data_IF_323559037890
#
_entry.id   IF_323559037890
#
_cell.length_a   1.000
_cell.length_b   1.000
_cell.length_c   1.000
_cell.angle_alpha   90.00
_cell.angle_beta   90.00
_cell.angle_gamma   90.00
#
_symmetry.space_group_name_H-M   'P 1'
#
loop_
_entity.id
_entity.type
_entity.pdbx_description
1 polymer ?
#
# COMPACT_ATOMS: atom_id res chain seq x y z
N UNK A 1 -2.88 17.06 -6.37
CA UNK A 1 -1.61 16.60 -5.38
C UNK A 1 -1.76 17.90 -4.35
N UNK A 2 -2.19 18.88 -4.74
CA UNK A 2 -1.89 20.29 -3.27
C UNK A 2 -2.66 19.57 -2.75
N UNK A 3 -3.21 19.25 -2.32
CA UNK A 3 -4.52 18.47 -1.00
C UNK A 3 -3.33 17.79 0.02
N UNK A 4 -3.14 16.96 -0.56
CA UNK A 4 -2.63 15.66 0.33
C UNK A 4 -0.86 15.29 0.37
N UNK A 5 -0.24 16.67 0.07
CA UNK A 5 1.12 16.67 0.03
C UNK A 5 1.99 15.75 1.29
N UNK A 6 2.35 14.72 0.51
CA UNK A 6 3.43 13.91 1.42
C UNK A 6 4.69 14.47 1.75
N UNK A 7 4.88 14.23 3.28
CA UNK A 7 6.20 14.95 3.76
C UNK A 7 7.08 13.51 3.57
N UNK A 8 6.42 12.12 2.84
CA UNK A 8 7.44 11.33 2.68
C UNK A 8 6.89 10.49 1.09
N UNK A 9 8.27 10.11 0.63
CA UNK A 9 7.41 9.51 -0.89
C UNK A 9 8.58 8.00 -0.31
N UNK A 10 7.54 7.28 -0.45
CA UNK A 10 7.65 5.41 -0.48
C UNK A 10 8.16 4.86 -2.01
N UNK A 11 9.40 3.99 -1.93
CA UNK A 11 10.02 4.38 -3.38
C UNK A 11 10.44 2.42 -3.54
N UNK A 12 9.93 1.54 -4.48
CA UNK A 12 10.52 0.55 -4.86
C UNK A 12 10.19 0.38 -5.79
N UNK A 13 11.43 -0.61 -6.10
CA UNK A 13 11.53 -1.36 -7.27
C UNK A 13 10.99 -3.07 -7.90
N UNK A 14 10.42 -2.95 -8.27
CA UNK A 14 9.58 -4.62 -8.46
C UNK A 14 9.99 -5.27 -9.90
N UNK A 15 10.52 -6.49 -9.62
CA UNK A 15 11.14 -7.39 -10.66
C UNK A 15 9.72 -8.02 -11.31
N UNK A 16 9.88 -8.62 -12.39
CA UNK A 16 8.93 -9.66 -13.35
C UNK A 16 7.50 -9.05 -13.32
N UNK A 17 7.39 -8.07 -13.66
CA UNK A 17 5.79 -7.46 -14.28
C UNK A 17 5.92 -8.05 -15.36
N UNK A 18 7.30 -8.09 -16.53
CA UNK A 18 7.40 -8.28 -17.91
C UNK A 18 7.94 -9.28 -18.46
N UNK A 19 8.04 -9.93 -19.47
CA UNK A 19 8.71 -10.97 -19.56
C UNK A 19 10.37 -10.80 -20.29
N UNK A 20 10.27 -9.20 -20.24
CA UNK A 20 11.35 -8.85 -20.85
C UNK A 20 12.63 -7.93 -19.69
N UNK A 21 12.07 -8.52 -18.31
CA UNK A 21 13.06 -8.16 -17.43
C UNK A 21 13.33 -6.48 -17.00
N UNK A 22 12.47 -6.29 -17.39
CA UNK A 22 11.91 -4.47 -17.42
C UNK A 22 12.00 -4.47 -15.71
N UNK A 23 12.74 -3.90 -15.53
CA UNK A 23 12.61 -2.96 -13.84
C UNK A 23 11.02 -2.14 -13.85
N UNK A 24 10.30 -1.98 -12.79
CA UNK A 24 9.24 -1.28 -12.28
C UNK A 24 9.31 -0.65 -11.29
N UNK A 25 10.00 0.72 -11.33
CA UNK A 25 10.04 1.98 -9.79
C UNK A 25 8.69 2.41 -9.93
N UNK A 26 8.17 2.36 -8.69
CA UNK A 26 6.71 2.76 -8.44
C UNK A 26 7.57 4.03 -7.07
N UNK A 27 6.81 5.17 -7.56
CA UNK A 27 6.65 6.63 -6.22
C UNK A 27 5.52 6.45 -6.07
N UNK A 28 5.25 6.74 -4.20
CA UNK A 28 4.03 6.89 -3.73
C UNK A 28 4.28 7.43 -2.37
N UNK A 29 3.08 8.63 -2.71
CA UNK A 29 2.41 9.21 -1.20
C UNK A 29 1.28 8.78 -0.69
N UNK A 30 1.30 9.20 0.77
CA UNK A 30 0.12 8.58 1.25
C UNK A 30 -0.85 9.63 1.65
N UNK A 31 -2.13 9.96 1.77
CA UNK A 31 -2.73 10.82 1.59
C UNK A 31 -3.72 10.95 3.27
N UNK A 32 -3.99 11.77 3.71
CA UNK A 32 -4.20 12.01 5.09
C UNK A 32 -5.70 10.83 5.74
N UNK A 33 -6.01 10.28 4.41
CA UNK A 33 -6.96 8.94 4.88
C UNK A 33 -6.01 8.13 4.64
N UNK A 34 -4.91 7.92 4.92
CA UNK A 34 -3.92 6.56 4.77
C UNK A 34 -3.89 5.66 3.20
N UNK A 35 -4.43 6.26 2.42
CA UNK A 35 -4.69 6.02 0.93
C UNK A 35 -3.40 5.72 0.45
N UNK A 36 -2.34 4.76 -0.45
CA UNK A 36 -1.40 4.95 -1.15
C UNK A 36 -1.50 5.91 -2.29
N UNK A 37 -1.48 6.61 -3.02
CA UNK A 37 -0.71 7.43 -4.46
C UNK A 37 0.29 6.88 -4.86
N UNK A 38 0.07 6.57 -6.42
CA UNK A 38 1.53 6.02 -7.11
C UNK A 38 1.65 7.47 -8.01
N UNK A 39 2.57 8.20 -7.66
CA UNK A 39 2.88 9.73 -8.33
C UNK A 39 3.80 9.70 -9.35
N UNK A 40 4.26 8.53 -9.43
CA UNK A 40 5.43 8.37 -10.36
C UNK A 40 5.76 6.74 -10.81
N UNK A 41 6.53 6.36 -11.98
CA UNK A 41 6.63 4.81 -12.47
C UNK A 41 7.71 4.98 -13.16
N UNK A 42 8.38 4.27 -13.20
CA UNK A 42 9.72 4.38 -13.87
C UNK A 42 9.95 2.91 -14.67
N UNK A 43 9.24 2.56 -15.73
CA UNK A 43 9.16 1.06 -16.54
C UNK A 43 11.29 1.18 -17.18
N UNK A 44 11.92 0.53 -16.41
CA UNK A 44 13.43 0.53 -17.28
C UNK A 44 14.23 -0.82 -17.24
N UNK A 45 14.77 -0.85 -18.63
CA UNK A 45 16.09 -2.27 -18.49
C UNK A 45 17.04 -1.88 -17.55
N UNK A 46 17.28 -0.69 -17.01
CA UNK A 46 18.62 -0.66 -16.61
C UNK A 46 18.13 0.31 -15.19
N UNK A 47 18.76 0.25 -13.98
CA UNK A 47 18.52 1.11 -12.75
C UNK A 47 19.74 1.28 -12.12
N UNK A 48 20.58 1.96 -13.09
CA UNK A 48 21.73 2.60 -12.80
C UNK A 48 21.56 4.10 -12.16
N UNK A 49 22.88 4.51 -11.55
CA UNK A 49 22.92 6.43 -11.15
C UNK A 49 22.44 7.27 -11.91
N UNK A 50 22.89 7.16 -13.27
CA UNK A 50 21.97 8.07 -14.15
C UNK A 50 21.07 8.24 -14.52
N UNK A 51 20.43 6.92 -14.86
CA UNK A 51 19.05 6.51 -15.26
C UNK A 51 17.75 7.03 -13.74
N UNK A 52 18.47 6.61 -13.09
CA UNK A 52 17.61 6.81 -11.62
C UNK A 52 17.45 8.41 -11.40
N UNK A 53 18.74 8.94 -11.35
CA UNK A 53 19.32 10.43 -10.59
C UNK A 53 17.83 11.10 -11.97
N UNK A 54 18.09 10.63 -13.68
CA UNK A 54 17.55 11.84 -14.66
C UNK A 54 15.76 11.41 -14.16
N UNK A 55 15.62 10.20 -13.83
CA UNK A 55 14.07 10.01 -13.65
C UNK A 55 13.54 10.96 -11.86
N UNK A 56 14.61 10.96 -11.15
CA UNK A 56 14.15 12.03 -9.78
C UNK A 56 14.06 13.32 -10.44
N UNK A 57 15.32 13.89 -11.05
CA UNK A 57 14.66 14.96 -11.77
C UNK A 57 13.99 15.82 -12.21
N UNK A 58 13.55 14.83 -13.19
CA UNK A 58 12.08 14.95 -13.97
C UNK A 58 11.06 14.88 -13.13
N UNK A 59 10.79 14.25 -12.05
CA UNK A 59 9.51 14.45 -11.04
C UNK A 59 9.76 15.63 -10.29
N UNK A 60 11.00 16.01 -9.73
CA UNK A 60 10.91 17.57 -9.60
C UNK A 60 10.35 18.31 -10.26
N UNK A 61 10.84 18.24 -11.36
CA UNK A 61 10.84 19.42 -12.63
C UNK A 61 8.81 19.44 -12.76
N UNK A 62 8.70 18.60 -12.86
CA UNK A 62 7.14 18.37 -12.86
C UNK A 62 6.11 18.84 -11.57
N UNK A 63 6.95 19.12 -10.80
CA UNK A 63 6.40 19.62 -9.29
C UNK A 63 5.55 18.70 -8.81
N UNK A 64 4.86 18.66 -7.73
CA UNK A 64 4.12 18.18 -6.66
C UNK A 64 4.70 16.97 -5.69
N UNK A 65 5.59 16.89 -5.49
CA UNK A 65 6.81 16.38 -4.72
C UNK A 65 7.60 17.55 -4.21
N UNK A 66 7.47 18.75 -4.14
CA UNK A 66 8.69 19.59 -3.45
C UNK A 66 8.82 19.81 -1.78
N UNK A 67 7.60 19.17 -1.36
CA UNK A 67 7.44 19.10 0.43
C UNK A 67 7.67 17.74 1.18
N UNK A 68 8.49 16.48 0.00
CA UNK A 68 9.09 15.36 0.61
C UNK A 68 10.23 16.06 1.15
N UNK A 69 10.14 15.67 2.36
CA UNK A 69 11.66 15.59 3.33
C UNK A 69 11.96 14.25 3.55
N UNK A 70 11.40 13.72 3.59
CA UNK A 70 11.59 12.28 3.82
C UNK A 70 11.45 11.33 2.38
N UNK A 71 12.26 9.85 3.13
CA UNK A 71 12.01 8.86 1.87
C UNK A 71 11.93 7.52 2.57
N UNK A 72 11.33 6.45 1.90
CA UNK A 72 11.11 5.34 2.41
C UNK A 72 11.57 4.18 1.56
N UNK A 73 12.47 3.29 1.48
CA UNK A 73 13.06 1.86 1.02
C UNK A 73 13.35 0.95 1.21
N UNK A 74 13.44 -0.30 0.84
CA UNK A 74 13.69 -1.52 1.26
C UNK A 74 15.57 -1.48 1.18
N UNK A 75 15.86 -0.33 1.80
CA UNK A 75 17.25 -0.53 2.21
C UNK A 75 18.18 -0.47 0.89
N UNK A 76 17.57 -0.31 -0.17
CA UNK A 76 18.46 0.23 -1.29
C UNK A 76 19.03 1.87 -1.63
N UNK A 77 20.77 1.30 -1.13
CA UNK A 77 21.14 2.75 -1.56
C UNK A 77 21.30 3.55 -2.51
N UNK A 78 21.30 2.62 -3.52
CA UNK A 78 21.59 3.61 -5.00
C UNK A 78 20.52 4.32 -5.14
N UNK A 79 19.40 3.78 -4.88
CA UNK A 79 17.75 4.66 -4.57
C UNK A 79 17.81 5.82 -4.22
N UNK A 80 18.03 5.92 -3.03
CA UNK A 80 18.99 6.96 -1.80
C UNK A 80 19.68 8.37 -2.93
N UNK A 81 20.87 7.72 -3.22
CA UNK A 81 21.86 8.40 -3.66
C UNK A 81 21.32 9.06 -4.59
N UNK A 82 20.41 8.31 -5.93
CA UNK A 82 19.69 8.97 -7.04
C UNK A 82 18.83 10.02 -6.49
N UNK A 83 17.86 9.76 -5.71
CA UNK A 83 16.73 10.63 -5.17
C UNK A 83 17.29 11.89 -4.69
N UNK A 84 18.80 11.97 -3.66
CA UNK A 84 19.01 13.12 -2.85
C UNK A 84 19.94 13.97 -4.11
N UNK A 85 20.48 13.43 -5.17
CA UNK A 85 20.79 13.92 -6.14
C UNK A 85 19.88 14.48 -7.58
N UNK A 86 18.89 13.82 -7.57
CA UNK A 86 17.94 13.97 -8.58
C UNK A 86 17.25 15.36 -8.30
N UNK A 87 16.60 14.83 -6.77
CA UNK A 87 15.88 16.28 -5.94
C UNK A 87 16.58 17.58 -6.35
N UNK A 88 18.11 17.41 -6.10
CA UNK A 88 19.19 18.19 -5.39
C UNK A 88 18.87 19.07 -4.28
N UNK A 89 18.36 17.75 -3.04
CA UNK A 89 17.86 18.02 -1.52
C UNK A 89 18.48 16.95 -0.47
N UNK A 90 18.46 16.69 0.40
CA UNK A 90 18.99 16.02 1.01
C UNK A 90 17.97 15.69 1.68
N UNK A 91 18.08 14.27 2.03
CA UNK A 91 16.61 13.57 2.36
C UNK A 91 16.83 12.51 3.43
N UNK A 92 15.74 13.03 4.35
CA UNK A 92 16.01 11.92 5.57
C UNK A 92 15.35 10.54 4.88
N UNK A 93 16.61 9.63 5.25
CA UNK A 93 15.91 7.90 4.92
C UNK A 93 15.68 6.94 5.72
N UNK A 94 14.43 6.74 5.57
CA UNK A 94 14.21 5.64 6.43
C UNK A 94 13.60 4.13 5.79
N UNK A 95 14.31 3.24 6.91
CA UNK A 95 14.03 1.60 6.56
C UNK A 95 12.83 1.38 6.62
N UNK A 96 12.55 0.23 5.51
CA UNK A 96 11.12 -0.51 6.00
C UNK A 96 11.34 -1.52 7.26
N UNK A 97 10.28 -0.81 8.05
CA UNK A 97 10.82 -1.94 8.92
C UNK A 97 10.32 -3.42 8.86
N UNK A 98 9.73 -3.79 7.96
CA UNK A 98 9.44 -5.19 7.29
C UNK A 98 10.43 -5.83 6.95
N UNK A 99 11.16 -5.03 5.95
CA UNK A 99 12.62 -5.21 5.48
C UNK A 99 13.76 -5.23 6.66
N UNK A 100 13.83 -4.93 7.30
CA UNK A 100 14.81 -5.04 8.61
C UNK A 100 14.62 -5.62 9.08
N UNK A 101 13.41 -6.00 9.93
CA UNK A 101 12.85 -7.67 10.51
C UNK A 101 13.34 -9.34 10.14
N UNK A 102 12.89 -8.87 8.79
CA UNK A 102 13.17 -10.04 7.59
C UNK A 102 13.95 -10.28 7.04
N UNK A 103 15.29 -9.13 7.06
CA UNK A 103 16.69 -9.34 6.92
C UNK A 103 17.18 -10.12 8.39
N UNK A 104 17.11 -9.10 9.32
CA UNK A 104 17.77 -9.57 10.85
C UNK A 104 17.05 -11.38 11.16
N UNK A 105 15.90 -11.69 11.01
CA UNK A 105 15.97 -12.95 10.83
C UNK A 105 16.45 -14.03 10.19
N UNK A 106 16.32 -13.38 9.06
CA UNK A 106 17.29 -14.19 7.77
C UNK A 106 18.56 -14.72 8.53
N UNK A 107 19.19 -13.60 8.59
CA UNK A 107 20.63 -13.59 9.51
C UNK A 107 20.81 -14.29 10.38
N UNK A 108 19.66 -14.24 11.65
CA UNK A 108 19.46 -14.73 12.89
C UNK A 108 19.37 -16.31 12.69
N UNK A 109 18.69 -16.82 12.02
CA UNK A 109 18.38 -18.26 11.08
C UNK A 109 19.51 -19.05 10.47
N UNK A 110 20.51 -18.19 9.73
CA UNK A 110 21.37 -18.30 9.54
C UNK A 110 22.97 -18.73 10.54
N UNK A 111 23.38 -17.72 11.43
CA UNK A 111 23.95 -17.84 12.46
C UNK A 111 23.68 -18.29 13.52
N UNK A 112 22.67 -18.39 14.09
CA UNK A 112 21.81 -19.18 15.57
C UNK A 112 21.63 -20.37 15.82
N UNK A 113 21.71 -21.20 16.35
CA UNK A 113 20.89 -22.50 16.72
C UNK A 113 19.66 -22.53 17.02
N UNK A 114 19.01 -23.18 16.42
CA UNK A 114 16.87 -23.42 16.77
C UNK A 114 16.63 -22.92 18.13
N UNK A 115 17.13 -23.28 19.17
CA UNK A 115 16.46 -23.59 20.71
C UNK A 115 17.05 -21.72 20.70
N UNK A 116 18.10 -20.82 20.25
CA UNK A 116 17.46 -19.11 21.11
C UNK A 116 17.09 -18.80 20.06
N UNK A 117 16.77 -19.35 18.94
CA UNK A 117 16.11 -18.22 17.64
C UNK A 117 14.40 -17.54 18.06
N UNK A 118 13.93 -18.29 18.67
CA UNK A 118 12.94 -17.79 19.21
C UNK A 118 12.62 -16.39 20.21
N UNK A 119 13.32 -16.52 21.32
CA UNK A 119 13.91 -16.10 21.99
C UNK A 119 14.49 -14.48 21.50
N UNK A 120 15.19 -15.05 20.75
CA UNK A 120 16.39 -13.75 20.37
C UNK A 120 15.64 -12.50 19.52
N UNK A 121 14.45 -13.28 18.05
CA UNK A 121 13.80 -12.74 17.87
C UNK A 121 12.49 -12.12 18.46
N UNK A 122 12.07 -12.60 19.74
CA UNK A 122 11.13 -11.66 20.36
C UNK A 122 12.57 -10.48 20.94
N UNK A 123 13.08 -10.60 21.17
CA UNK A 123 13.97 -9.57 21.89
C UNK A 123 14.56 -8.73 20.80
N UNK A 124 14.91 -9.29 19.43
CA UNK A 124 15.08 -7.91 18.30
C UNK A 124 13.82 -7.23 18.11
N UNK A 125 12.43 -8.17 18.09
CA UNK A 125 11.25 -7.46 17.78
C UNK A 125 10.84 -6.30 18.58
N UNK A 126 11.32 -6.62 20.22
CA UNK A 126 11.03 -5.83 21.01
C UNK A 126 11.97 -4.65 21.15
N UNK A 127 12.92 -4.40 20.77
CA UNK A 127 13.79 -3.39 20.17
C UNK A 127 13.41 -2.72 19.15
N UNK A 128 13.05 -2.79 18.01
CA UNK A 128 12.37 -2.38 16.68
C UNK A 128 11.19 -1.45 17.06
N UNK A 129 10.41 -2.45 18.26
CA UNK A 129 9.08 -1.40 18.36
C UNK A 129 8.90 -0.93 19.44
N UNK A 130 10.34 -0.42 20.02
CA UNK A 130 10.46 0.36 21.43
C UNK A 130 10.14 1.95 20.99
N UNK A 131 9.48 2.51 21.35
CA UNK A 131 9.00 3.85 21.33
C UNK A 131 9.27 5.37 22.31
N UNK A 132 10.52 4.70 23.08
CA UNK A 132 11.03 5.69 24.26
C UNK A 132 12.44 5.13 23.89
N UNK A 133 13.64 6.14 23.57
CA UNK A 133 14.92 6.44 23.28
C UNK A 133 15.68 5.64 24.50
N UNK A 134 15.38 5.81 25.59
CA UNK A 134 16.42 5.61 26.94
C UNK A 134 16.37 3.85 27.05
N UNK A 135 14.99 3.33 26.58
CA UNK A 135 14.60 1.90 26.71
C UNK A 135 15.16 1.57 25.85
N UNK A 136 15.22 2.10 24.26
CA UNK A 136 15.87 0.95 22.91
C UNK A 136 17.64 1.07 23.44
N UNK A 137 18.07 2.28 23.82
CA UNK A 137 19.82 2.11 24.41
C UNK A 137 19.61 0.81 25.29
N UNK A 138 19.33 0.80 26.51
CA UNK A 138 18.84 -0.43 27.62
C UNK A 138 18.46 -1.52 26.91
N UNK A 139 17.98 -1.28 25.93
CA UNK A 139 17.43 -3.11 25.22
C UNK A 139 18.38 -3.46 23.91
N UNK A 140 19.10 -2.39 23.20
CA UNK A 140 20.38 -2.93 22.32
C UNK A 140 21.68 -3.61 23.33
N UNK A 141 21.45 -2.48 24.33
CA UNK A 141 22.78 -2.98 25.24
C UNK A 141 22.60 -4.17 26.25
N UNK A 142 21.67 -4.69 26.86
CA UNK A 142 21.44 -5.71 27.40
C UNK A 142 21.10 -6.96 26.44
N UNK A 143 20.76 -6.61 25.09
CA UNK A 143 20.81 -7.68 24.41
C UNK A 143 22.29 -8.45 24.06
N UNK A 144 23.01 -6.62 23.42
CA UNK A 144 24.65 -7.37 22.88
C UNK A 144 25.06 -8.13 24.56
N UNK A 145 25.04 -7.50 25.23
CA UNK A 145 26.42 -7.65 26.50
C UNK A 145 25.85 -9.54 26.81
N UNK A 146 23.96 -9.98 26.75
CA UNK A 146 23.39 -11.41 26.97
C UNK A 146 24.45 -11.91 25.88
N UNK A 147 24.43 -11.73 24.34
CA UNK A 147 24.66 -12.73 23.64
C UNK A 147 26.14 -12.74 23.13
N UNK A 148 26.99 -11.84 23.51
CA UNK A 148 28.37 -11.31 22.49
C UNK A 148 29.50 -12.34 22.82
N UNK A 149 29.49 -13.00 24.65
CA UNK A 149 29.98 -13.89 24.78
C UNK A 149 30.30 -15.58 24.82
N UNK A 150 28.67 -15.47 24.23
CA UNK A 150 28.27 -16.99 23.58
C UNK A 150 28.73 -17.07 22.05
N UNK A 151 29.59 -17.99 22.17
CA UNK A 151 30.42 -18.67 20.55
C UNK A 151 29.25 -19.01 19.75
N UNK A 152 28.31 -19.49 20.03
CA UNK A 152 26.89 -20.02 19.53
C UNK A 152 26.28 -18.76 18.60
N UNK A 153 25.99 -17.54 19.21
CA UNK A 153 25.47 -16.44 18.89
C UNK A 153 26.49 -14.87 18.53
N UNK A 154 27.67 -15.18 18.96
CA UNK A 154 28.68 -13.68 18.68
C UNK A 154 28.34 -13.27 17.46
N UNK A 155 28.41 -14.48 16.17
CA UNK A 155 28.35 -13.90 14.84
C UNK A 155 27.53 -13.48 14.58
N UNK A 156 26.36 -13.42 15.01
CA UNK A 156 24.94 -12.74 14.53
C UNK A 156 25.20 -11.34 15.20
N UNK A 157 25.43 -11.33 17.02
CA UNK A 157 25.67 -10.43 17.58
C UNK A 157 26.87 -9.13 16.86
N UNK A 158 27.49 -9.93 16.41
CA UNK A 158 28.73 -8.88 15.59
C UNK A 158 28.35 -8.35 13.91
N UNK A 159 27.23 -9.08 13.35
CA UNK A 159 26.72 -8.60 12.67
C UNK A 159 25.50 -7.55 12.75
N UNK A 160 25.11 -7.82 14.03
CA UNK A 160 23.91 -7.37 14.26
C UNK A 160 24.57 -5.53 14.72
N UNK A 161 25.41 -5.37 15.71
CA UNK A 161 26.38 -4.38 16.02
C UNK A 161 26.61 -3.61 14.76
N UNK A 162 27.54 -3.97 13.94
CA UNK A 162 27.91 -3.86 12.96
C UNK A 162 26.97 -2.96 11.81
N UNK A 163 25.97 -3.68 11.41
CA UNK A 163 25.11 -3.17 10.62
C UNK A 163 23.52 -2.64 10.76
N UNK A 164 23.69 -2.75 11.98
CA UNK A 164 22.24 -2.09 12.65
C UNK A 164 22.35 -0.89 13.88
N UNK A 165 23.46 -1.52 14.82
CA UNK A 165 23.36 -0.89 15.52
C UNK A 165 24.97 0.60 15.50
N UNK A 166 25.03 1.30 14.81
CA UNK A 166 25.78 2.19 14.13
C UNK A 166 24.77 3.09 14.60
N UNK A 167 25.55 4.41 14.89
CA UNK A 167 24.15 5.83 15.60
C UNK A 167 23.38 6.08 13.93
N UNK A 168 23.99 5.91 12.87
CA UNK A 168 23.21 6.72 12.03
C UNK A 168 22.32 5.61 11.26
N UNK A 169 23.01 4.59 11.39
CA UNK A 169 21.62 3.66 10.93
C UNK A 169 20.39 3.33 11.78
N UNK A 170 20.73 3.25 13.05
CA UNK A 170 19.74 3.51 14.27
C UNK A 170 18.60 4.09 13.41
N UNK A 171 18.79 6.06 13.30
CA UNK A 171 18.18 6.60 12.37
C UNK A 171 17.20 6.43 11.61
N UNK A 172 17.76 5.42 10.79
CA UNK A 172 16.62 4.68 9.18
C UNK A 172 15.73 3.86 10.16
N UNK A 173 16.06 2.89 11.30
CA UNK A 173 14.85 1.92 11.51
C UNK A 173 14.10 1.94 12.88
N UNK A 174 15.22 2.49 13.78
CA UNK A 174 14.36 2.20 14.78
C UNK A 174 13.11 3.22 15.27
N UNK A 175 12.44 2.99 15.81
CA UNK A 175 10.85 3.64 15.67
C UNK A 175 11.22 4.82 16.61
N UNK A 176 11.39 4.56 17.65
CA UNK A 176 11.62 5.83 18.61
C UNK A 176 12.62 6.93 17.99
N UNK A 177 13.48 7.00 17.35
CA UNK A 177 14.78 7.57 16.59
C UNK A 177 14.08 8.53 15.60
N UNK A 178 12.53 7.92 14.35
CA UNK A 178 12.25 8.66 13.79
C UNK A 178 10.95 9.79 14.30
N UNK A 179 12.00 10.86 14.77
CA UNK A 179 11.24 11.89 15.55
C UNK A 179 11.06 13.21 14.84
N UNK A 180 10.33 12.99 13.58
CA UNK A 180 9.74 14.13 12.10
C UNK A 180 8.90 13.78 11.68
N UNK A 181 8.21 15.02 10.72
CA UNK A 181 6.78 14.21 10.75
C UNK A 181 6.65 13.45 9.80
N UNK A 182 6.10 12.38 9.30
CA UNK A 182 6.43 10.98 8.76
C UNK A 182 5.23 10.21 8.73
N UNK A 183 3.97 11.18 9.15
CA UNK A 183 2.54 10.49 9.11
C UNK A 183 2.20 9.38 9.65
N UNK A 184 2.93 8.72 10.61
CA UNK A 184 2.42 7.56 10.94
C UNK A 184 3.34 6.45 10.10
N UNK A 185 3.85 6.09 9.08
CA UNK A 185 4.08 5.39 8.08
C UNK A 185 5.67 4.98 8.46
N UNK A 186 5.66 3.74 8.61
CA UNK A 186 6.79 2.79 8.93
C UNK A 186 7.22 1.70 7.85
N UNK A 187 6.14 1.22 6.56
CA UNK A 187 6.44 0.27 6.23
C UNK A 187 6.38 1.05 4.45
N UNK A 188 7.15 0.12 3.69
CA UNK A 188 6.79 0.08 2.18
C UNK A 188 5.44 -0.63 2.06
N UNK A 189 4.38 -0.81 2.97
CA UNK A 189 3.04 -1.71 3.02
C UNK A 189 2.23 -1.16 1.78
N UNK A 190 1.98 0.03 1.38
CA UNK A 190 1.24 0.55 0.82
C UNK A 190 1.73 0.24 -0.65
N UNK A 191 2.90 0.38 -0.91
CA UNK A 191 3.18 -0.70 -2.09
C UNK A 191 2.95 -1.55 -2.58
N UNK A 192 3.60 -2.51 -1.17
CA UNK A 192 3.26 -4.48 -1.41
C UNK A 192 1.82 -4.26 -1.66
N UNK A 193 0.95 -3.36 -1.04
CA UNK A 193 -0.87 -3.95 -1.19
C UNK A 193 -0.72 -3.47 -3.04
N UNK A 194 -0.27 -2.50 -3.27
CA UNK A 194 -0.15 -1.76 -4.59
C UNK A 194 0.37 -2.95 -5.67
N UNK A 195 1.37 -3.39 -5.25
CA UNK A 195 1.78 -4.48 -6.51
C UNK A 195 1.25 -5.62 -6.37
N UNK A 196 0.75 -6.02 -5.40
CA UNK A 196 0.13 -7.34 -4.92
C UNK A 196 -1.03 -7.31 -6.00
N UNK A 197 -1.27 -5.87 -5.56
CA UNK A 197 -2.81 -5.73 -6.46
C UNK A 197 -2.89 -5.70 -8.12
N UNK A 198 -1.68 -5.15 -8.45
CA UNK A 198 -1.69 -5.19 -9.91
C UNK A 198 -1.19 -6.83 -10.14
N UNK A 199 -0.23 -7.44 -9.69
CA UNK A 199 -0.31 -8.88 -10.06
C UNK A 199 -1.17 -9.96 -10.55
N UNK A 200 -1.77 -9.83 -8.95
CA UNK A 200 -3.09 -10.62 -8.87
C UNK A 200 -4.22 -10.20 -9.87
N UNK A 201 -4.57 -8.94 -10.13
CA UNK A 201 -6.01 -8.56 -10.53
C UNK A 201 -6.06 -8.26 -11.71
N UNK A 202 -4.70 -7.11 -12.11
CA UNK A 202 -4.92 -6.64 -13.44
C UNK A 202 -3.92 -7.65 -14.58
N UNK A 203 -2.92 -8.21 -13.72
CA UNK A 203 -1.68 -9.58 -14.01
C UNK A 203 -2.11 -11.17 -14.12
N UNK A 204 -3.16 -10.99 -13.12
CA UNK A 204 -3.34 -12.24 -13.06
C UNK A 204 -2.17 -13.21 -12.96
N UNK A 205 -1.40 -12.95 -12.57
CA UNK A 205 0.29 -13.59 -11.71
C UNK A 205 0.42 -13.73 -12.74
N UNK A 206 0.51 -13.42 -14.28
CA UNK A 206 1.27 -13.83 -14.89
C UNK A 206 1.98 -12.49 -15.69
N UNK A 207 3.33 -13.00 -16.40
CA UNK A 207 4.44 -11.75 -17.17
C UNK A 207 3.80 -11.31 -17.94
N UNK A 208 3.78 -10.09 -18.34
CA UNK A 208 3.37 -8.99 -19.35
C UNK A 208 4.01 -9.16 -20.45
N UNK A 209 3.30 -9.59 -21.68
CA UNK A 209 4.47 -10.35 -22.79
C UNK A 209 4.56 -8.91 -23.38
N UNK A 210 3.97 -8.04 -23.76
CA UNK A 210 3.47 -6.73 -24.00
C UNK A 210 4.49 -5.59 -22.94
N UNK A 211 5.11 -4.76 -23.53
CA UNK A 211 5.43 -3.66 -22.45
C UNK A 211 4.10 -2.60 -22.68
N UNK A 212 3.78 -1.92 -23.94
CA UNK A 212 2.57 -1.20 -24.36
C UNK A 212 1.73 -1.52 -23.51
N UNK A 213 1.29 -3.01 -23.44
CA UNK A 213 0.07 -3.41 -22.75
C UNK A 213 0.37 -3.26 -21.27
N UNK A 214 1.41 -3.32 -20.74
CA UNK A 214 1.62 -2.80 -19.18
C UNK A 214 1.65 -1.68 -18.58
N UNK A 215 1.84 -1.01 -19.91
CA UNK A 215 1.73 0.69 -19.57
C UNK A 215 -0.19 0.98 -19.51
N UNK A 216 -0.60 0.25 -20.65
CA UNK A 216 -2.00 0.04 -20.43
C UNK A 216 -2.91 0.03 -19.18
N UNK A 217 -2.47 -1.21 -18.72
CA UNK A 217 -3.09 -1.77 -17.34
C UNK A 217 -2.30 -0.84 -16.01
N UNK A 218 -1.27 -0.35 -16.30
CA UNK A 218 -0.86 0.99 -15.55
C UNK A 218 -1.88 1.74 -15.15
N UNK A 219 -2.09 2.25 -16.19
CA UNK A 219 -2.89 3.67 -16.64
C UNK A 219 -4.43 3.53 -16.07
N UNK A 220 -4.67 1.52 -16.31
CA UNK A 220 -6.22 1.42 -15.91
C UNK A 220 -6.14 0.94 -14.61
N UNK A 221 -5.26 0.94 -13.52
CA UNK A 221 -5.28 0.61 -12.44
C UNK A 221 -4.86 1.87 -11.75
N UNK A 222 -4.57 3.24 -12.14
CA UNK A 222 -4.48 4.48 -11.69
C UNK A 222 -6.08 5.30 -11.67
N UNK A 223 -6.69 4.69 -12.94
CA UNK A 223 -7.91 5.12 -13.41
C UNK A 223 -8.82 5.01 -12.54
N UNK A 224 -9.04 3.45 -12.27
CA UNK A 224 -9.72 2.50 -10.96
C UNK A 224 -9.23 2.92 -9.36
N UNK A 225 -8.34 3.55 -9.49
CA UNK A 225 -8.67 4.45 -8.32
C UNK A 225 -8.70 5.67 -7.98
N UNK A 226 -8.63 6.77 -9.48
CA UNK A 226 -9.35 7.75 -9.52
C UNK A 226 -10.68 7.95 -8.91
N UNK A 227 -11.17 6.85 -9.87
CA UNK A 227 -12.94 6.53 -9.71
C UNK A 227 -13.36 6.49 -8.02
N UNK A 228 -12.70 4.77 -7.78
CA UNK A 228 -12.97 4.76 -6.29
C UNK A 228 -13.15 5.79 -5.53
N UNK A 229 -12.01 7.07 -5.50
CA UNK A 229 -12.33 7.46 -4.96
C UNK A 229 -12.73 9.09 -4.92
N UNK A 230 -13.11 9.35 -6.70
CA UNK A 230 -14.08 10.72 -6.75
C UNK A 230 -15.23 10.10 -6.29
N UNK A 231 -16.10 8.92 -5.85
CA UNK A 231 -17.21 8.56 -5.60
C UNK A 231 -17.53 9.14 -4.37
N UNK A 232 -18.56 10.17 -3.74
CA UNK A 232 -18.45 10.57 -2.21
C UNK A 232 -19.02 8.86 -1.89
N UNK A 233 -18.12 8.21 -1.06
CA UNK A 233 -18.45 7.17 0.11
C UNK A 233 -19.32 7.50 0.89
N UNK A 234 -20.87 6.98 0.44
CA UNK A 234 -22.10 7.28 1.12
C UNK A 234 -21.19 6.37 2.08
N UNK A 235 -22.68 6.74 3.74
CA UNK A 235 -22.32 5.76 4.65
C UNK A 235 -22.50 4.40 4.64
N UNK A 236 -23.48 4.16 3.48
CA UNK A 236 -24.44 2.87 3.07
C UNK A 236 -23.35 2.02 3.01
N UNK A 237 -22.23 1.88 2.24
CA UNK A 237 -21.06 1.16 1.93
C UNK A 237 -20.24 0.22 3.09
N UNK A 238 -20.76 0.69 4.09
CA UNK A 238 -19.78 0.42 5.45
C UNK A 238 -20.94 -0.76 5.62
N UNK A 239 -21.93 -1.05 5.88
CA UNK A 239 -23.53 -2.39 6.97
C UNK A 239 -22.94 -3.23 6.01
N UNK A 240 -22.82 -2.95 4.65
CA UNK A 240 -22.73 -4.36 3.77
C UNK A 240 -21.26 -5.25 3.61
N UNK A 241 -20.33 -4.26 4.26
CA UNK A 241 -19.06 -4.40 4.74
C UNK A 241 -18.84 -5.59 5.81
N UNK A 242 -19.14 -4.68 6.06
CA UNK A 242 -19.74 -5.03 7.75
C UNK A 242 -20.11 -6.51 7.91
N UNK A 243 -21.46 -7.02 7.34
CA UNK A 243 -21.97 -8.02 7.28
C UNK A 243 -21.36 -9.28 6.59
N UNK A 244 -21.08 -8.46 5.69
CA UNK A 244 -19.92 -9.43 4.38
C UNK A 244 -18.80 -9.96 5.14
N UNK A 245 -18.14 -8.89 5.77
CA UNK A 245 -16.98 -9.35 6.64
C UNK A 245 -17.40 -10.50 8.05
N UNK A 246 -18.48 -10.82 8.23
CA UNK A 246 -18.67 -11.19 9.45
C UNK A 246 -19.03 -12.48 8.75
N UNK A 247 -19.60 -12.84 7.90
CA UNK A 247 -19.36 -13.89 6.77
C UNK A 247 -18.70 -14.62 6.96
N UNK A 248 -16.93 -14.36 6.78
CA UNK A 248 -15.87 -15.01 6.98
C UNK A 248 -15.40 -15.79 7.92
N UNK A 249 -14.86 -16.74 8.03
CA UNK A 249 -14.83 -17.34 9.47
C UNK A 249 -13.29 -16.98 9.68
N UNK A 250 -13.11 -17.22 11.54
CA UNK A 250 -11.88 -16.59 11.70
C UNK A 250 -10.43 -17.28 11.33
N UNK A 251 -10.43 -18.98 11.27
CA UNK A 251 -9.54 -19.88 10.82
C UNK A 251 -9.18 -18.85 9.70
N UNK A 252 -9.82 -18.61 8.68
CA UNK A 252 -9.35 -17.67 7.30
C UNK A 252 -8.42 -16.50 8.10
N UNK A 253 -8.11 -16.20 8.89
CA UNK A 253 -7.54 -15.19 9.21
C UNK A 253 -6.04 -15.55 9.87
N UNK A 254 -4.51 -15.86 9.39
CA UNK A 254 -3.77 -15.80 9.64
C UNK A 254 -2.56 -14.74 10.04
N UNK A 255 -1.85 -14.78 11.49
CA UNK A 255 -1.20 -13.53 11.68
C UNK A 255 0.25 -13.95 10.91
N UNK A 256 0.84 -12.88 10.27
CA UNK A 256 2.12 -13.15 10.09
C UNK A 256 2.90 -12.00 10.93
N UNK A 257 3.72 -11.41 9.98
CA UNK A 257 4.53 -10.12 11.15
C UNK A 257 4.33 -8.77 11.51
N UNK A 258 4.38 -8.48 12.17
CA UNK A 258 3.70 -6.69 12.34
C UNK A 258 2.77 -6.42 12.18
N UNK A 259 1.93 -6.65 12.34
CA UNK A 259 0.76 -5.91 12.47
C UNK A 259 -0.12 -6.27 11.06
N UNK A 260 0.66 -7.61 10.16
CA UNK A 260 -0.08 -7.71 9.15
C UNK A 260 -0.86 -9.47 9.52
N UNK A 261 -1.79 -9.30 8.36
CA UNK A 261 -2.44 -10.33 8.45
C UNK A 261 -2.60 -11.18 6.95
N UNK A 262 -2.72 -12.30 7.09
CA UNK A 262 -3.30 -12.98 5.81
C UNK A 262 -5.27 -13.35 5.99
N UNK A 263 -6.06 -12.90 4.89
CA UNK A 263 -7.46 -13.33 5.12
C UNK A 263 -7.85 -14.21 4.08
N UNK A 264 -7.90 -15.33 4.14
CA UNK A 264 -8.55 -16.19 3.17
C UNK A 264 -10.19 -15.86 2.41
N UNK A 265 -10.57 -15.09 1.49
CA UNK A 265 -11.96 -15.11 1.29
C UNK A 265 -12.23 -16.35 0.07
N UNK A 266 -12.80 -17.20 0.01
CA UNK A 266 -12.63 -18.15 -1.26
C UNK A 266 -11.91 -18.52 -1.71
N UNK A 267 -11.48 -18.61 -2.58
CA UNK A 267 -10.35 -19.37 -3.47
C UNK A 267 -9.23 -18.54 -3.26
N UNK A 268 -9.52 -16.81 -2.65
CA UNK A 268 -8.20 -15.64 -2.63
C UNK A 268 -7.96 -15.16 -1.45
N UNK A 269 -6.34 -14.89 -1.54
CA UNK A 269 -5.98 -14.53 -0.28
C UNK A 269 -5.57 -12.91 -0.49
N UNK A 270 -5.66 -12.15 1.15
CA UNK A 270 -5.67 -10.99 0.69
C UNK A 270 -4.91 -10.87 2.31
N UNK A 271 -4.02 -9.60 1.43
CA UNK A 271 -2.71 -9.14 2.83
C UNK A 271 -3.76 -7.41 3.59
N UNK A 272 -3.58 -7.69 4.78
CA UNK A 272 -3.98 -6.63 5.44
C UNK A 272 -3.26 -6.17 6.52
N UNK A 273 -2.93 -4.98 6.71
CA UNK A 273 -1.76 -4.19 7.52
C UNK A 273 -2.59 -3.28 8.25
N UNK A 274 -2.09 -3.07 9.70
CA UNK A 274 -2.46 -2.20 10.17
C UNK A 274 -1.95 -0.80 10.81
N UNK A 275 -1.59 -0.05 10.77
CA UNK A 275 -0.85 0.96 10.82
C UNK A 275 -0.87 1.76 12.63
N UNK A 276 -1.37 1.18 12.94
CA UNK A 276 -2.75 2.37 14.35
C UNK A 276 -3.36 1.35 15.41
N UNK A 277 -2.90 1.15 16.32
CA UNK A 277 -4.29 1.20 17.24
C UNK A 277 -5.56 1.84 17.41
N UNK A 278 -5.19 3.32 17.29
CA UNK A 278 -6.22 3.77 17.82
C UNK A 278 -6.69 5.47 16.58
N UNK A 279 -7.59 5.98 16.20
CA UNK A 279 -7.46 7.00 15.14
C UNK A 279 -7.35 8.36 15.75
N UNK A 280 -6.64 9.16 15.34
CA UNK A 280 -5.92 10.46 16.25
C UNK A 280 -6.58 11.71 15.58
N UNK A 281 -8.01 11.35 14.50
CA UNK A 281 -8.47 12.16 14.18
C UNK A 281 -9.81 12.57 15.35
N UNK A 282 -9.97 14.24 15.76
CA UNK A 282 -11.28 14.07 16.21
C UNK A 282 -12.54 13.86 15.54
N UNK A 283 -12.40 13.96 14.42
CA UNK A 283 -13.77 14.26 13.44
C UNK A 283 -13.50 13.10 12.56
N UNK A 284 -13.29 12.06 12.45
CA UNK A 284 -13.34 11.10 11.77
C UNK A 284 -14.63 10.20 11.18
N UNK A 285 -15.25 10.47 10.45
CA UNK A 285 -16.68 9.99 9.89
C UNK A 285 -16.25 8.55 8.95
N UNK A 286 -15.17 8.22 8.65
CA UNK A 286 -15.18 6.81 7.87
C UNK A 286 -14.41 5.83 8.72
N UNK A 287 -15.62 5.50 9.83
CA UNK A 287 -15.63 4.55 11.43
C UNK A 287 -16.75 3.80 10.89
N UNK A 288 -16.87 2.64 11.16
CA UNK A 288 -17.81 1.48 11.46
C UNK A 288 -18.86 2.24 12.90
N UNK A 289 -19.88 1.66 13.08
CA UNK A 289 -20.95 1.71 13.94
C UNK A 289 -21.34 0.53 14.42
N UNK A 290 -21.05 -0.67 13.79
CA UNK A 290 -21.80 -1.75 14.61
C UNK A 290 -20.79 -2.18 15.66
N UNK A 291 -21.33 -2.91 16.90
CA UNK A 291 -21.14 -3.21 18.02
C UNK A 291 -20.05 -4.18 17.78
N UNK A 292 -19.79 -4.84 16.83
CA UNK A 292 -18.71 -6.28 16.61
C UNK A 292 -17.45 -5.30 16.28
N UNK A 293 -17.52 -4.11 15.63
CA UNK A 293 -16.47 -3.42 15.32
C UNK A 293 -15.81 -1.88 16.41
N UNK A 294 -15.72 -2.29 17.50
CA UNK A 294 -16.02 -1.22 17.85
C UNK A 294 -14.54 -0.31 17.91
N UNK A 295 -14.87 0.84 17.56
CA UNK A 295 -13.47 1.87 17.14
C UNK A 295 -12.64 1.44 15.60
N UNK A 296 -13.32 0.94 15.21
CA UNK A 296 -13.08 0.40 13.91
C UNK A 296 -13.12 1.80 12.68
N UNK A 297 -11.77 2.59 12.03
CA UNK A 297 -11.76 3.28 11.07
C UNK A 297 -10.96 2.86 10.19
N UNK A 298 -11.07 3.95 8.86
CA UNK A 298 -10.51 3.58 7.76
C UNK A 298 -8.95 3.58 7.86
N UNK A 299 -8.38 4.64 9.26
CA UNK A 299 -7.17 4.99 9.36
C UNK A 299 -5.97 3.77 10.03
N UNK A 300 -7.39 3.22 10.53
CA UNK A 300 -6.15 1.93 11.23
C UNK A 300 -5.50 0.63 10.22
N UNK A 301 -6.27 0.33 9.11
CA UNK A 301 -6.08 -0.30 8.11
C UNK A 301 -5.59 -0.15 6.98
N UNK A 302 -4.99 -0.88 6.19
CA UNK A 302 -5.16 -1.02 4.83
C UNK A 302 -5.36 -2.62 4.16
N UNK A 303 -6.12 -2.84 3.41
CA UNK A 303 -5.97 -4.02 2.58
C UNK A 303 -5.59 -4.05 1.28
N UNK A 304 -5.12 -4.96 0.66
CA UNK A 304 -4.66 -5.35 -0.84
C UNK A 304 -6.13 -6.10 -1.99
N UNK A 305 -7.54 -5.51 -1.24
CA UNK A 305 -8.39 -5.82 -2.05
C UNK A 305 -8.76 -4.83 -2.61
N UNK A 306 -9.49 -4.75 -3.82
CA UNK A 306 -9.60 -3.83 -5.15
C UNK A 306 -11.07 -3.47 -4.51
N UNK A 307 -11.42 -3.43 -3.52
CA UNK A 307 -12.81 -3.02 -2.68
C UNK A 307 -12.15 -1.17 -3.12
N UNK A 308 -13.50 -0.79 -3.21
CA UNK A 308 -13.38 0.66 -3.45
C UNK A 308 -13.76 1.39 -2.13
N UNK A 309 -14.17 0.70 -0.91
CA UNK A 309 -14.13 1.21 0.55
C UNK A 309 -13.23 1.12 1.22
N UNK A 310 -13.00 2.14 2.28
CA UNK A 310 -11.36 1.88 2.57
C UNK A 310 -11.63 0.97 4.16
N UNK A 311 -13.51 0.82 4.51
CA UNK A 311 -13.74 -0.51 5.33
C UNK A 311 -14.45 -1.39 4.51
N UNK A 312 -13.39 -2.37 4.06
CA UNK A 312 -13.47 -3.68 3.31
C UNK A 312 -14.25 -4.86 4.44
N UNK A 313 -14.57 -5.50 4.13
CA UNK A 313 -15.09 -6.98 4.08
C UNK A 313 -13.84 -7.51 5.43
N UNK A 314 -12.84 -7.31 4.54
CA UNK A 314 -11.64 -8.37 5.20
C UNK A 314 -11.21 -7.37 7.06
N UNK A 315 -11.15 -6.09 6.26
CA UNK A 315 -10.97 -5.27 7.34
C UNK A 315 -12.10 -5.25 8.54
N UNK A 316 -13.21 -5.28 8.20
CA UNK A 316 -14.14 -5.63 9.09
C UNK A 316 -13.97 -7.28 9.78
N UNK A 317 -13.59 -8.09 8.74
CA UNK A 317 -13.74 -9.57 9.79
C UNK A 317 -12.39 -9.75 10.99
N UNK A 318 -11.39 -8.93 10.26
CA UNK A 318 -9.60 -8.67 10.65
C UNK A 318 -10.02 -8.20 11.83
N UNK A 319 -10.50 -6.94 12.65
CA UNK A 319 -11.24 -6.10 13.01
C UNK A 319 -11.91 -6.72 13.96
N UNK A 320 -12.91 -7.15 13.93
CA UNK A 320 -13.87 -7.85 14.93
C UNK A 320 -12.99 -9.13 15.32
N UNK A 321 -12.35 -9.87 15.15
CA UNK A 321 -11.50 -10.89 15.08
C UNK A 321 -10.47 -10.75 16.70
N UNK A 322 -9.89 -9.27 15.98
CA UNK A 322 -9.28 -8.79 17.08
C UNK A 322 -9.71 -8.29 18.23
N UNK A 323 -11.09 -7.69 18.28
CA UNK A 323 -11.27 -7.16 19.33
C UNK A 323 -12.44 -7.91 19.95
N UNK A 324 -12.53 -9.11 19.69
CA UNK A 324 -13.13 -10.19 20.49
C UNK A 324 -13.13 -10.09 22.06
N UNK A 325 -11.95 -10.10 22.27
CA UNK A 325 -11.98 -10.01 23.91
C UNK A 325 -12.11 -8.50 24.16
N UNK A 326 -12.42 -7.54 23.72
CA UNK A 326 -12.78 -5.93 24.21
C UNK A 326 -14.36 -6.09 24.39
N UNK A 327 -15.31 -6.96 23.51
CA UNK A 327 -16.71 -6.99 22.92
C UNK A 327 -17.25 -7.80 24.45
N UNK A 328 -16.28 -8.50 25.31
CA UNK A 328 -16.70 -9.66 26.45
C UNK A 328 -16.71 -8.79 27.76
N UNK A 329 -15.87 -7.77 27.52
CA UNK A 329 -15.67 -6.57 28.84
C UNK A 329 -16.86 -5.91 28.67
N UNK A 330 -17.63 -5.26 27.61
CA UNK A 330 -18.51 -4.27 27.26
C UNK A 330 -20.01 -4.97 27.40
N UNK A 331 -20.09 -6.39 27.01
CA UNK A 331 -21.52 -7.13 27.56
C UNK A 331 -21.87 -7.02 29.03
N UNK A 332 -20.60 -7.30 29.71
CA UNK A 332 -21.00 -7.86 30.86
C UNK A 332 -21.32 -6.54 31.71
N UNK A 333 -20.79 -5.52 31.56
CA UNK A 333 -21.09 -3.83 32.01
C UNK A 333 -23.09 -3.68 31.68
N UNK A 334 -23.63 -3.85 31.01
CA UNK A 334 -24.90 -3.79 30.11
C UNK A 334 -25.78 -4.41 30.56
N UNK A 335 -26.00 -5.78 31.19
CA UNK A 335 -27.11 -6.81 31.54
C UNK A 335 -27.86 -6.02 32.43
N UNK A 336 -27.74 -5.28 33.36
CA UNK A 336 -28.14 -4.58 34.30
C UNK A 336 -29.33 -3.60 34.65
N UNK A 337 -29.70 -2.88 33.37
CA UNK A 337 -30.42 -1.77 33.43
C UNK A 337 -31.39 -1.99 32.09
N UNK A 338 -32.35 -3.09 32.23
CA UNK A 338 -34.02 -2.42 32.38
C UNK A 338 -34.74 -3.58 31.92
N UNK A 339 -35.33 -4.57 32.68
CA UNK A 339 -36.25 -5.21 32.55
C UNK A 339 -37.72 -4.28 32.88
N UNK A 340 -38.39 -4.67 31.72
CA UNK A 340 -40.09 -4.10 31.47
C UNK A 340 -40.31 -4.73 30.17
N UNK A 341 -41.65 -5.48 31.29
CA UNK A 341 -42.45 -6.44 30.18
C UNK A 341 -43.75 -5.98 29.38
N UNK A 342 -43.56 -7.15 28.52
CA UNK A 342 -44.84 -7.19 27.48
C UNK A 342 -45.83 -6.12 26.72
N UNK A 343 -45.83 -6.44 25.80
CA UNK A 343 -47.40 -7.01 24.74
C UNK A 343 -47.10 -7.35 23.57
N UNK A 344 -48.16 -8.12 22.94
CA UNK A 344 -48.30 -9.07 21.99
C UNK A 344 -49.11 -7.97 20.49
N UNK A 345 -48.68 -8.11 19.50
CA UNK A 345 -49.62 -8.31 18.49
C UNK A 345 -49.67 -9.05 16.96
N UNK A 346 -50.25 -9.89 16.25
CA UNK A 346 -50.20 -10.36 15.49
C UNK A 346 -50.69 -10.02 14.53
N UNK A 347 -50.57 -11.06 13.40
CA UNK A 347 -51.16 -10.98 11.59
C UNK A 347 -49.98 -10.51 10.57
N UNK A 348 -50.00 -11.03 9.64
CA UNK A 348 -50.23 -11.65 8.24
C UNK A 348 -50.10 -10.67 6.90
N UNK A 349 -49.08 -10.97 6.19
CA UNK A 349 -49.76 -11.27 4.84
C UNK A 349 -48.16 -11.31 3.87
N UNK A 350 -48.47 -11.95 3.00
CA UNK A 350 -47.34 -11.98 1.56
C UNK A 350 -48.17 -10.90 0.73
N UNK A 351 -47.59 -11.05 -0.36
CA UNK A 351 -47.45 -11.69 -1.70
C UNK A 351 -46.31 -11.75 -2.35
N UNK A 352 -46.11 -13.10 -3.29
CA UNK A 352 -45.75 -13.39 -4.03
C UNK A 352 -45.34 -12.56 -5.71
N UNK A 353 -44.55 -12.10 -6.34
CA UNK A 353 -44.48 -12.13 -8.28
C UNK A 353 -43.32 -12.47 -8.45
N UNK A 354 -42.53 -13.02 -9.10
CA UNK A 354 -43.22 -13.88 -11.53
C UNK A 354 -42.00 -13.22 -11.56
N UNK A 355 -41.42 -14.13 -12.29
CA UNK A 355 -40.29 -14.23 -12.94
C UNK A 355 -40.52 -13.75 -14.88
N UNK A 356 -39.42 -13.45 -15.55
CA UNK A 356 -38.85 -13.81 -16.85
C UNK A 356 -39.23 -12.77 -17.71
N UNK A 357 -38.85 -12.26 -18.71
CA UNK A 357 -37.35 -13.40 -19.70
C UNK A 357 -35.98 -12.74 -20.22
N UNK A 358 -35.54 -13.78 -20.97
CA UNK A 358 -34.35 -13.88 -21.57
C UNK A 358 -34.15 -12.75 -22.71
N UNK A 359 -33.06 -12.08 -23.61
CA UNK A 359 -32.73 -11.95 -24.52
C UNK A 359 -31.26 -12.16 -25.26
N UNK A 360 -30.15 -13.02 -25.14
CA UNK A 360 -30.01 -13.28 -27.03
C UNK A 360 -28.21 -12.43 -26.68
N UNK A 361 -27.82 -13.13 -27.58
CA UNK A 361 -26.19 -12.75 -27.65
C UNK A 361 -25.83 -11.77 -29.14
N UNK A 362 -24.49 -11.22 -28.53
CA UNK A 362 -23.77 -10.31 -29.40
C UNK A 362 -22.52 -10.75 -29.96
N UNK A 363 -22.29 -10.77 -31.00
CA UNK A 363 -20.88 -11.03 -31.75
C UNK A 363 -19.41 -10.32 -31.39
N UNK A 364 -18.78 -11.33 -30.67
CA UNK A 364 -17.34 -10.58 -29.98
C UNK A 364 -16.40 -9.71 -30.45
N UNK A 365 -16.31 -9.78 -31.76
CA UNK A 365 -15.65 -9.11 -32.34
C UNK A 365 -15.46 -7.60 -32.79
N UNK A 366 -16.75 -7.20 -33.23
CA UNK A 366 -17.16 -6.01 -33.24
C UNK A 366 -17.24 -4.83 -31.72
N UNK A 367 -17.15 -5.48 -31.00
CA UNK A 367 -17.73 -4.95 -29.78
C UNK A 367 -15.71 -4.67 -29.03
N UNK A 368 -15.32 -5.21 -29.47
CA UNK A 368 -13.62 -5.46 -28.90
C UNK A 368 -12.78 -3.68 -29.78
N UNK A 369 -13.26 -3.64 -30.88
CA UNK A 369 -12.47 -2.02 -31.84
C UNK A 369 -13.66 -0.88 -31.31
N UNK A 370 -15.31 -1.06 -30.88
CA UNK A 370 -15.59 -0.25 -30.09
C UNK A 370 -15.57 0.08 -29.29
N UNK A 371 -15.21 -0.67 -28.16
CA UNK A 371 -14.39 -0.42 -27.10
C UNK A 371 -13.05 0.06 -26.82
N UNK A 372 -11.93 -0.51 -27.91
CA UNK A 372 -10.78 0.52 -28.06
C UNK A 372 -11.13 1.61 -28.70
N UNK A 373 -12.17 2.21 -29.92
CA UNK A 373 -12.57 3.39 -30.04
C UNK A 373 -12.63 4.37 -29.14
N UNK A 374 -13.03 3.72 -27.85
CA UNK A 374 -13.98 4.72 -26.57
C UNK A 374 -12.84 4.94 -25.73
N UNK A 375 -11.83 3.80 -25.68
CA UNK A 375 -10.65 4.00 -24.66
C UNK A 375 -9.54 5.10 -25.72
N UNK A 376 -9.30 5.28 -26.74
CA UNK A 376 -8.91 6.80 -27.35
C UNK A 376 -9.53 7.53 -26.98
N UNK A 377 -10.35 7.81 -27.33
CA UNK A 377 -11.27 9.05 -27.36
C UNK A 377 -11.81 10.12 -26.13
N UNK A 378 -11.29 8.85 -25.26
CA UNK A 378 -11.66 8.93 -23.62
C UNK A 378 -10.26 9.55 -23.11
N UNK A 379 -8.79 8.88 -23.83
CA UNK A 379 -7.18 9.35 -23.56
C UNK A 379 -7.01 10.31 -23.71
N UNK A 380 -7.71 10.84 -24.92
CA UNK A 380 -7.60 12.10 -25.55
C UNK A 380 -8.38 13.26 -24.93
N UNK A 381 -9.40 12.72 -24.06
CA UNK A 381 -10.16 13.62 -23.56
C UNK A 381 -9.23 14.25 -21.89
N UNK A 382 -9.18 13.64 -21.40
CA UNK A 382 -8.17 13.22 -20.11
C UNK A 382 -6.85 13.99 -20.27
N UNK A 383 -6.45 13.60 -21.73
CA UNK A 383 -5.39 14.16 -21.68
C UNK A 383 -5.19 15.74 -22.10
N UNK A 384 -6.42 16.33 -22.73
CA UNK A 384 -7.19 17.37 -22.73
C UNK A 384 -6.86 17.99 -21.46
N UNK A 385 -7.56 17.41 -20.41
CA UNK A 385 -7.83 17.88 -18.88
C UNK A 385 -6.30 17.93 -18.67
N UNK A 386 -5.68 17.18 -18.52
CA UNK A 386 -4.58 17.35 -17.89
C UNK A 386 -3.72 18.37 -18.33
N UNK A 387 -3.98 19.11 -19.62
CA UNK A 387 -2.71 20.07 -20.47
C UNK A 387 -3.88 21.21 -20.28
N UNK A 388 -5.19 21.07 -20.09
CA UNK A 388 -5.86 22.43 -19.77
C UNK A 388 -5.99 22.62 -17.90
N UNK A 389 -5.74 21.83 -17.25
CA UNK A 389 -5.76 22.25 -15.94
C UNK A 389 -4.42 22.29 -15.05
N UNK A 390 -3.03 21.79 -16.04
CA UNK A 390 -1.89 22.61 -15.55
C UNK A 390 -1.30 23.61 -16.88
N UNK A 391 -1.67 24.81 -16.68
CA UNK A 391 -1.52 25.82 -17.53
C UNK A 391 0.59 25.68 -17.04
N UNK A 392 1.38 24.93 -18.35
CA UNK A 392 2.39 24.27 -18.20
C UNK A 392 3.50 26.08 -18.43
N UNK A 393 3.06 27.00 -17.81
CA UNK A 393 3.60 28.56 -17.51
C UNK A 393 4.98 28.30 -16.78
N UNK A 394 5.70 27.45 -16.47
CA UNK A 394 6.69 26.95 -15.83
C UNK A 394 7.64 26.25 -16.12
N UNK A 395 7.34 25.57 -17.32
CA UNK A 395 8.17 24.70 -17.72
C UNK A 395 9.06 25.56 -19.12
N UNK A 396 10.30 25.24 -19.69
CA UNK A 396 10.90 25.71 -20.63
C UNK A 396 10.22 25.04 -22.28
N UNK A 397 10.11 26.40 -23.09
CA UNK A 397 9.87 25.86 -24.25
C UNK A 397 10.36 24.82 -24.72
N UNK A 398 11.84 24.72 -24.47
CA UNK A 398 12.37 23.41 -25.63
C UNK A 398 11.87 21.74 -24.59
N UNK A 399 12.10 21.92 -23.53
CA UNK A 399 11.14 21.15 -22.39
C UNK A 399 9.48 20.39 -23.12
N UNK A 400 8.78 21.31 -23.05
CA UNK A 400 7.52 21.45 -23.66
C UNK A 400 7.47 20.94 -25.35
N UNK A 401 8.48 21.01 -26.05
CA UNK A 401 8.48 20.78 -27.20
C UNK A 401 9.43 19.62 -26.93
N UNK A 402 10.07 18.84 -26.70
CA UNK A 402 10.41 17.19 -26.03
C UNK A 402 9.48 16.37 -25.96
N UNK A 403 8.40 17.05 -24.38
CA UNK A 403 7.75 16.21 -24.29
C UNK A 403 6.48 15.81 -25.47
N UNK A 404 6.29 17.03 -25.81
CA UNK A 404 5.04 17.13 -27.34
C UNK A 404 5.78 16.00 -28.29
N UNK A 405 7.09 16.35 -28.89
CA UNK A 405 7.73 15.18 -29.95
C UNK A 405 7.25 14.03 -29.70
N UNK A 406 8.12 13.58 -28.15
CA UNK A 406 8.50 12.59 -27.76
C UNK A 406 6.95 11.52 -27.54
N UNK A 407 6.01 12.50 -27.18
CA UNK A 407 4.91 12.19 -27.10
C UNK A 407 4.06 11.46 -28.30
N UNK A 408 3.98 12.85 -29.66
CA UNK A 408 3.68 12.66 -31.10
C UNK A 408 4.52 11.36 -31.62
N UNK A 409 5.25 11.09 -31.48
CA UNK A 409 6.41 10.16 -31.63
C UNK A 409 6.23 8.67 -31.17
N UNK A 410 5.64 8.56 -29.91
CA UNK A 410 4.93 7.54 -29.37
C UNK A 410 3.42 7.15 -30.05
N UNK A 411 2.45 8.63 -30.20
CA UNK A 411 1.75 7.90 -30.77
C UNK A 411 1.53 7.92 -32.12
N UNK A 412 2.42 8.39 -33.06
CA UNK A 412 3.14 8.11 -34.28
C UNK A 412 3.10 6.55 -34.53
N UNK A 413 4.23 5.64 -33.42
CA UNK A 413 4.78 4.36 -33.70
C UNK A 413 3.46 3.76 -33.55
N UNK A 414 2.14 4.21 -32.56
CA UNK A 414 0.99 3.16 -32.22
C UNK A 414 0.11 3.30 -33.44
N UNK A 415 0.34 4.64 -34.17
CA UNK A 415 -0.62 4.48 -35.46
C UNK A 415 0.00 3.60 -36.57
N UNK A 416 1.14 3.81 -36.92
CA UNK A 416 2.15 3.18 -37.79
C UNK A 416 2.33 1.50 -37.52
N UNK A 417 2.19 0.82 -36.47
CA UNK A 417 1.63 -0.36 -35.76
C UNK A 417 0.28 -0.27 -35.76
N UNK A 418 -0.81 0.28 -36.38
CA UNK A 418 -2.07 -0.09 -36.18
C UNK A 418 -2.07 -0.41 -37.79
N UNK A 419 -1.26 0.39 -38.90
CA UNK A 419 -1.64 0.41 -40.31
C UNK A 419 -1.16 -0.64 -40.73
N UNK A 420 0.24 -1.64 -40.17
CA UNK A 420 0.79 -2.68 -40.38
C UNK A 420 0.38 -3.90 -40.27
N UNK A 421 -1.20 -4.12 -39.15
CA UNK A 421 -1.82 -5.35 -38.85
C UNK A 421 -2.94 -5.22 -39.26
N UNK A 422 -3.40 -4.53 -40.12
CA UNK A 422 -4.66 -4.53 -41.10
C UNK A 422 -4.20 -5.38 -42.43
#
# INVERSE_FOLDING_TARGET
MKEHGGKILIVTETHGTNQYQYKLLTCMIVDDNRRGWPVAQLLTSKSDAATLTFFFSALKDLGGVDNVTTVITDDNPALLNAMTEGFSKELSHLLCRWHVLTNLKKNLTNKVPKDLLETMNSEITLILDTSDEKEFTRYCFAFVKKYENNAKTSEFVDYFRRHYLTADRCKKWALCLRKFPHGGINTTGHLELFHNRLNKFYLKRKVNKRLDDLIDILLQLERDDHCSRSGSVLPQSTKESHTKGMSIDDKCITKELNDTWEVKSGSVRYFIVRYSMTCSFDHCYAKCTEYACPGLCSHLYACSCPDNHPLCKHIHKLHSFLSKDLVVEACVDTEDFYTITNESDDSSCMPRCEELPHQQGFNSKSASEQERARKCAFIESCLCEFQARNTFSHLSDSTLSFIEKSFSSCLQKIRDDHYLNQ
#
